data_IF_756263918601
#
_entry.id   IF_756263918601
#
_cell.length_a   1.000
_cell.length_b   1.000
_cell.length_c   1.000
_cell.angle_alpha   90.00
_cell.angle_beta   90.00
_cell.angle_gamma   90.00
#
_symmetry.space_group_name_H-M   'P 1'
#
loop_
_entity.id
_entity.type
_entity.pdbx_description
1 polymer ?
#
# COMPACT_ATOMS: atom_id res chain seq x y z
N UNK A 1 4.24 -4.13 36.13
CA UNK A 1 3.57 -5.50 34.65
C UNK A 1 2.72 -4.55 34.07
N UNK A 2 2.94 -3.41 33.35
CA UNK A 2 2.17 -2.83 32.56
C UNK A 2 2.57 -3.07 31.09
N UNK A 3 2.32 -4.25 30.20
CA UNK A 3 2.04 -4.62 28.95
C UNK A 3 1.04 -3.86 28.36
N UNK A 4 1.41 -2.74 28.00
CA UNK A 4 0.78 -1.59 27.12
C UNK A 4 0.89 -2.36 25.79
N UNK A 5 0.07 -2.97 25.66
CA UNK A 5 -0.10 -3.35 24.07
C UNK A 5 -0.21 -2.17 23.00
N UNK A 6 0.71 -1.70 22.98
CA UNK A 6 0.95 -1.51 21.84
C UNK A 6 0.21 -1.65 20.34
N UNK A 7 -0.64 -0.87 20.36
CA UNK A 7 -1.32 -0.98 19.27
C UNK A 7 -0.60 -0.38 18.08
N UNK A 8 -0.31 -1.25 17.40
CA UNK A 8 0.61 -0.92 16.39
C UNK A 8 0.21 -0.76 15.34
N UNK A 9 0.39 0.63 14.75
CA UNK A 9 -0.08 1.90 13.46
C UNK A 9 0.39 0.47 12.40
N UNK A 10 -0.04 -0.91 12.26
CA UNK A 10 0.04 -1.92 11.60
C UNK A 10 -0.51 -1.48 10.49
N UNK A 11 0.54 -0.50 9.36
CA UNK A 11 0.09 -0.24 8.04
C UNK A 11 0.16 -1.55 7.51
N UNK A 12 -1.76 -1.49 7.10
CA UNK A 12 -2.54 -2.77 6.35
C UNK A 12 -1.89 -2.76 5.11
N UNK A 13 -1.10 -3.52 3.86
CA UNK A 13 -0.57 -3.31 2.99
C UNK A 13 -1.78 -3.54 2.13
N UNK A 14 -2.67 -4.70 2.48
CA UNK A 14 -3.63 -4.81 1.17
C UNK A 14 -4.94 -4.06 1.47
N UNK A 15 -5.18 -3.25 2.30
CA UNK A 15 -6.07 -2.25 3.16
C UNK A 15 -5.58 -1.12 2.18
N UNK A 16 -4.56 -1.17 2.32
CA UNK A 16 -4.19 0.67 1.51
C UNK A 16 -3.72 0.21 0.14
N UNK A 17 -3.94 -0.83 -0.47
CA UNK A 17 -3.88 -1.52 -2.13
C UNK A 17 -5.24 -1.31 -2.57
N UNK A 18 -6.53 -2.01 -1.59
CA UNK A 18 -7.45 -1.63 -2.17
C UNK A 18 -8.14 -0.45 -1.93
N UNK A 19 -7.54 0.45 -1.04
CA UNK A 19 -8.21 1.98 -0.44
C UNK A 19 -7.91 2.63 -1.67
N UNK A 20 -6.45 2.48 -2.63
CA UNK A 20 -5.32 3.27 -3.71
C UNK A 20 -6.66 2.53 -5.02
N UNK A 21 -7.21 1.39 -5.29
CA UNK A 21 -8.06 1.03 -6.49
C UNK A 21 -9.31 1.49 -6.42
N UNK A 22 -10.10 1.63 -5.24
CA UNK A 22 -11.50 2.32 -5.02
C UNK A 22 -11.80 4.03 -5.18
N UNK A 23 -10.42 4.87 -5.17
CA UNK A 23 -10.19 5.60 -5.54
C UNK A 23 -9.99 6.35 -7.07
N UNK A 24 -9.70 4.95 -7.61
CA UNK A 24 -9.09 5.02 -9.49
C UNK A 24 -8.15 4.55 -9.78
N UNK A 25 -7.23 4.26 -8.31
CA UNK A 25 -5.95 4.32 -8.60
C UNK A 25 -5.57 2.77 -9.14
N UNK A 26 -4.32 2.83 -9.59
CA UNK A 26 -3.67 1.17 -10.21
C UNK A 26 -2.06 0.97 -9.43
N UNK A 27 -2.24 -0.45 -9.09
CA UNK A 27 -0.43 -0.43 -8.96
C UNK A 27 -0.22 -1.86 -9.63
N UNK A 28 1.20 -1.49 -9.96
CA UNK A 28 2.37 -2.44 -10.84
C UNK A 28 3.10 -2.44 -9.86
N UNK A 29 4.23 -4.04 -9.99
CA UNK A 29 5.17 -3.92 -9.99
C UNK A 29 6.04 -4.18 -11.39
N UNK A 30 6.77 -3.37 -11.33
CA UNK A 30 7.61 -3.66 -13.05
C UNK A 30 9.09 -4.11 -12.31
N UNK A 31 9.40 -4.27 -13.59
CA UNK A 31 10.83 -4.87 -13.49
C UNK A 31 11.98 -4.16 -12.89
N UNK A 32 12.56 -5.18 -11.78
CA UNK A 32 13.69 -4.87 -10.61
C UNK A 32 12.84 -4.58 -9.15
N UNK A 33 11.39 -4.80 -9.00
CA UNK A 33 10.83 -5.01 -8.22
C UNK A 33 10.48 -3.40 -7.59
N UNK A 34 10.04 -2.51 -8.12
CA UNK A 34 9.54 -1.12 -8.10
C UNK A 34 8.13 -0.68 -8.61
N UNK A 35 7.96 -0.25 -7.53
CA UNK A 35 6.85 0.43 -7.12
C UNK A 35 6.20 1.17 -8.21
N UNK A 36 5.21 1.11 -8.96
CA UNK A 36 4.54 2.02 -9.55
C UNK A 36 3.04 1.82 -9.37
N UNK A 37 2.43 3.51 -9.13
CA UNK A 37 1.02 3.54 -9.08
C UNK A 37 0.35 3.96 -10.84
N UNK A 38 -0.57 4.12 -10.95
CA UNK A 38 -1.35 4.62 -12.28
C UNK A 38 -2.50 5.53 -11.94
N UNK A 39 -2.35 6.27 -11.77
CA UNK A 39 -3.80 6.94 -11.30
C UNK A 39 -4.77 7.67 -12.34
N UNK A 40 -5.51 7.47 -12.69
CA UNK A 40 -6.67 7.82 -13.80
C UNK A 40 -7.65 8.77 -12.98
N UNK A 41 -8.27 10.28 -13.36
CA UNK A 41 -9.69 10.74 -12.76
C UNK A 41 -9.88 10.68 -11.08
N UNK A 42 -8.15 10.63 -10.65
CA UNK A 42 -8.60 10.65 -9.09
C UNK A 42 -8.84 12.28 -8.62
N UNK A 43 -9.59 11.96 -7.25
CA UNK A 43 -9.56 12.82 -6.64
C UNK A 43 -7.71 13.00 -5.85
N UNK A 44 -7.69 14.44 -6.21
CA UNK A 44 -6.53 15.13 -5.69
C UNK A 44 -6.34 14.87 -3.82
N UNK A 45 -7.24 15.35 -2.98
CA UNK A 45 -7.16 15.52 -1.82
C UNK A 45 -7.16 13.53 -1.13
N UNK A 46 -7.75 13.15 -2.01
CA UNK A 46 -7.91 11.83 -1.25
C UNK A 46 -7.10 10.89 -2.13
N UNK A 47 -6.30 10.81 -3.00
CA UNK A 47 -4.81 10.60 -3.88
C UNK A 47 -3.54 11.29 -2.84
N UNK A 48 -3.69 12.29 -2.29
CA UNK A 48 -2.54 12.93 -1.57
C UNK A 48 -2.72 12.65 -0.02
N UNK A 49 -4.22 12.21 0.92
CA UNK A 49 -3.83 11.17 1.93
C UNK A 49 -3.43 10.07 1.91
N UNK A 50 -3.92 9.38 0.64
CA UNK A 50 -3.26 7.92 0.57
C UNK A 50 -2.14 7.73 0.72
N UNK A 51 -1.95 8.42 -0.64
CA UNK A 51 0.16 8.49 -0.59
C UNK A 51 0.67 9.48 0.63
N UNK A 52 -0.01 10.27 1.36
CA UNK A 52 1.00 10.28 2.28
C UNK A 52 1.52 9.16 3.50
N UNK A 53 0.44 8.26 3.94
CA UNK A 53 0.68 6.93 4.56
C UNK A 53 2.06 6.84 3.92
N UNK A 54 2.88 6.33 2.75
CA UNK A 54 3.66 5.59 2.24
C UNK A 54 4.89 6.58 1.89
N UNK A 55 4.87 7.57 1.80
CA UNK A 55 5.85 8.82 1.16
C UNK A 55 6.72 8.98 2.60
N UNK A 56 8.51 9.00 1.94
CA UNK A 56 9.16 9.02 3.23
C UNK A 56 9.06 7.59 4.52
N UNK A 57 7.86 6.61 3.98
CA UNK A 57 8.37 5.52 4.39
C UNK A 57 8.94 4.07 3.99
N UNK A 58 9.95 3.70 3.75
CA UNK A 58 10.56 2.46 3.33
C UNK A 58 9.38 1.20 3.50
N UNK A 59 9.65 1.36 4.60
CA UNK A 59 9.45 -0.43 5.78
C UNK A 59 7.67 -0.44 5.01
N UNK A 60 6.84 0.82 4.75
CA UNK A 60 5.54 0.44 4.29
C UNK A 60 5.62 -0.08 2.87
N UNK A 61 6.31 0.67 1.72
CA UNK A 61 6.64 0.81 0.51
C UNK A 61 6.95 -1.01 0.33
N UNK A 62 7.86 -1.52 1.41
CA UNK A 62 8.19 -2.81 1.03
C UNK A 62 7.22 -4.12 1.09
N UNK A 63 6.70 -3.79 2.11
CA UNK A 63 5.49 -4.52 2.87
C UNK A 63 4.38 -4.55 1.23
N UNK A 64 4.24 -3.19 1.00
CA UNK A 64 3.73 -3.23 -0.49
C UNK A 64 3.72 -3.89 -1.24
N UNK A 65 4.98 -4.18 -1.68
CA UNK A 65 6.13 -4.58 -2.91
C UNK A 65 5.61 -6.42 -2.45
N UNK A 66 5.85 -6.93 -1.10
CA UNK A 66 5.36 -8.15 -0.74
C UNK A 66 3.92 -8.74 -0.98
N UNK A 67 3.38 -7.83 -0.63
CA UNK A 67 2.03 -7.62 -0.69
C UNK A 67 1.21 -8.55 -1.55
N UNK A 68 1.80 -6.95 -2.82
CA UNK A 68 1.48 -7.29 -4.27
C UNK A 68 2.52 -8.50 -5.00
N UNK A 69 3.46 -9.00 -4.58
CA UNK A 69 4.09 -10.34 -4.97
C UNK A 69 3.28 -11.51 -4.48
N UNK A 70 3.07 -11.96 -3.40
CA UNK A 70 1.75 -12.14 -3.08
C UNK A 70 0.88 -12.46 -3.75
N UNK A 71 -0.04 -11.58 -3.95
CA UNK A 71 -1.13 -11.80 -4.95
C UNK A 71 -0.98 -12.30 -6.31
N UNK A 72 0.16 -11.94 -7.06
CA UNK A 72 0.81 -12.13 -8.15
C UNK A 72 1.01 -13.79 -8.44
N UNK A 73 1.70 -14.12 -6.87
CA UNK A 73 2.21 -15.46 -7.39
C UNK A 73 0.66 -16.75 -6.99
N UNK A 74 -0.21 -15.62 -6.80
CA UNK A 74 -1.60 -16.59 -6.57
C UNK A 74 -1.72 -17.07 -4.80
N UNK A 75 -0.63 -16.39 -4.04
CA UNK A 75 -0.66 -16.81 -2.47
C UNK A 75 -2.37 -15.91 -2.11
N UNK A 76 -3.19 -15.38 -2.60
CA UNK A 76 -3.84 -14.48 -2.17
C UNK A 76 -5.32 -15.30 -1.54
N UNK A 77 -5.58 -15.66 -0.28
CA UNK A 77 -6.67 -16.10 0.42
C UNK A 77 -7.84 -15.76 0.09
#
# INVERSE_FOLDING_TARGET
MATILERADTFDPVAWLRTLTIIGGGYALVSGRKLAFLVDDCDGEALTSVMSQIVGQPDRQEALKAAIERRQMGEAA
#
